data_IF_495935120266
#
_entry.id   IF_495935120266
#
_cell.length_a   1.000
_cell.length_b   1.000
_cell.length_c   1.000
_cell.angle_alpha   90.00
_cell.angle_beta   90.00
_cell.angle_gamma   90.00
#
_symmetry.space_group_name_H-M   'P 1'
#
loop_
_entity.id
_entity.type
_entity.pdbx_description
1 polymer ?
#
# COMPACT_ATOMS: atom_id res chain seq x y z
N UNK A 1 25.52 11.20 1.57
CA UNK A 1 24.83 11.01 2.88
C UNK A 1 23.06 10.88 2.58
N UNK A 2 23.14 9.30 3.23
CA UNK A 2 21.53 9.19 3.05
C UNK A 2 21.01 9.34 4.50
N UNK A 3 20.61 10.48 4.73
CA UNK A 3 19.59 9.85 5.74
C UNK A 3 18.17 9.02 5.96
N UNK A 4 18.70 8.14 6.75
CA UNK A 4 17.68 7.33 7.05
C UNK A 4 16.77 7.61 7.85
N UNK A 5 15.43 7.27 7.09
CA UNK A 5 14.04 7.97 7.78
C UNK A 5 14.22 7.47 9.66
N UNK A 6 14.01 8.44 10.49
CA UNK A 6 13.95 8.34 11.55
C UNK A 6 12.68 7.65 12.28
N UNK A 7 12.29 6.52 13.24
CA UNK A 7 11.41 6.24 13.49
C UNK A 7 10.10 7.47 14.01
N UNK A 8 10.80 8.86 13.97
CA UNK A 8 10.20 9.80 14.12
C UNK A 8 9.04 10.37 13.42
N UNK A 9 9.24 10.20 11.97
CA UNK A 9 8.34 10.89 10.88
C UNK A 9 6.97 9.55 11.30
N UNK A 10 6.97 8.54 11.43
CA UNK A 10 5.84 7.40 11.51
C UNK A 10 5.19 7.79 12.84
N UNK A 11 6.04 8.31 13.58
CA UNK A 11 5.34 9.04 15.41
C UNK A 11 4.11 9.71 15.05
N UNK A 12 5.08 10.82 14.83
CA UNK A 12 4.40 12.14 14.37
C UNK A 12 3.28 11.92 13.57
N UNK A 13 3.22 10.96 12.80
CA UNK A 13 1.84 10.68 11.72
C UNK A 13 0.98 10.08 12.63
N UNK A 14 1.27 9.26 13.40
CA UNK A 14 0.50 8.10 14.39
C UNK A 14 -0.08 8.95 15.36
N UNK A 15 0.24 10.25 15.83
CA UNK A 15 -0.38 10.58 16.70
C UNK A 15 -1.42 11.79 16.06
N UNK A 16 -0.55 12.44 15.03
CA UNK A 16 -1.72 13.42 14.39
C UNK A 16 -3.21 12.51 13.84
N UNK A 17 -2.92 11.57 12.81
CA UNK A 17 -3.72 10.60 12.95
C UNK A 17 -4.91 10.01 14.08
N UNK A 18 -4.24 9.95 15.50
CA UNK A 18 -5.05 9.63 16.59
C UNK A 18 -5.84 11.26 17.05
N UNK A 19 -5.37 12.09 17.09
CA UNK A 19 -5.85 13.36 17.73
C UNK A 19 -7.12 13.55 16.48
N UNK A 20 -7.17 13.28 15.32
CA UNK A 20 -8.04 13.45 13.83
C UNK A 20 -9.10 12.70 14.11
N UNK A 21 -8.70 11.14 14.56
CA UNK A 21 -9.79 10.04 14.92
C UNK A 21 -10.28 10.46 16.19
N UNK A 22 -9.56 10.92 17.27
CA UNK A 22 -10.02 11.60 18.83
C UNK A 22 -11.71 12.10 18.44
N UNK A 23 -11.28 13.09 17.41
CA UNK A 23 -12.12 14.21 18.04
C UNK A 23 -13.32 14.02 17.16
N UNK A 24 -13.22 13.30 15.80
CA UNK A 24 -14.39 12.61 15.10
C UNK A 24 -15.16 11.62 15.77
N UNK A 25 -14.48 10.90 16.88
CA UNK A 25 -15.12 9.90 17.60
C UNK A 25 -15.81 10.04 18.91
N UNK A 26 -15.19 11.24 18.90
CA UNK A 26 -15.73 11.77 20.48
C UNK A 26 -14.98 11.07 21.44
N UNK A 27 -13.48 10.33 20.89
CA UNK A 27 -12.64 9.99 22.26
C UNK A 27 -11.64 10.49 22.70
N UNK A 28 -11.07 9.86 23.75
CA UNK A 28 -9.47 9.98 23.72
C UNK A 28 -9.02 8.77 24.21
N UNK A 29 -7.75 8.79 24.38
CA UNK A 29 -6.19 7.81 24.59
C UNK A 29 -5.67 7.16 23.40
N UNK A 30 -4.75 6.42 23.45
CA UNK A 30 -4.29 5.55 22.16
C UNK A 30 -4.68 5.09 21.18
N UNK A 31 -5.14 5.45 19.91
CA UNK A 31 -5.35 4.68 18.53
C UNK A 31 -4.45 3.46 18.65
N UNK A 32 -3.23 3.28 19.01
CA UNK A 32 -2.05 2.71 18.65
C UNK A 32 -1.64 2.03 19.39
N UNK A 33 -1.20 0.67 18.76
CA UNK A 33 -0.23 -0.45 19.97
C UNK A 33 1.15 0.18 19.32
N UNK A 34 2.10 0.29 20.35
CA UNK A 34 3.76 0.84 20.27
C UNK A 34 4.07 0.50 19.17
N UNK A 35 3.61 -0.67 18.65
CA UNK A 35 4.68 -1.36 17.52
C UNK A 35 5.03 -0.53 16.18
N UNK A 36 6.07 -0.06 15.51
CA UNK A 36 6.12 0.32 14.61
C UNK A 36 7.04 -0.59 14.27
N UNK A 37 6.83 -1.49 13.23
CA UNK A 37 7.85 -2.38 12.72
C UNK A 37 8.40 -1.80 11.07
N UNK A 38 10.10 -1.68 11.62
CA UNK A 38 10.63 -0.99 10.24
C UNK A 38 11.61 -2.21 9.62
N UNK A 39 12.09 -2.83 8.44
CA UNK A 39 12.53 -3.46 7.53
C UNK A 39 13.15 -2.13 6.34
N UNK A 40 14.68 -2.48 6.55
CA UNK A 40 15.15 -1.76 4.93
C UNK A 40 15.16 -2.25 4.13
N UNK A 41 15.11 -1.98 3.08
CA UNK A 41 14.22 -2.96 2.00
C UNK A 41 15.74 -2.61 0.88
N UNK A 42 16.90 -4.00 0.88
CA UNK A 42 18.12 -4.17 0.37
C UNK A 42 18.33 -4.49 -0.82
N UNK A 43 17.05 -5.26 -1.25
CA UNK A 43 17.54 -5.83 -2.98
C UNK A 43 16.39 -5.25 -3.87
N UNK A 44 16.65 -5.80 -5.27
CA UNK A 44 15.58 -5.26 -6.24
C UNK A 44 13.96 -6.22 -6.16
N UNK A 45 14.37 -7.91 -5.77
CA UNK A 45 13.09 -8.59 -5.44
C UNK A 45 12.39 -7.95 -4.12
N UNK A 46 13.00 -7.88 -3.00
CA UNK A 46 12.50 -6.75 -1.79
C UNK A 46 11.75 -5.54 -1.83
N UNK A 47 11.92 -4.78 -2.73
CA UNK A 47 11.62 -3.85 -3.39
C UNK A 47 9.65 -4.30 -4.37
N UNK A 48 10.25 -5.28 -5.11
CA UNK A 48 9.49 -5.35 -5.95
C UNK A 48 8.43 -6.09 -4.91
N UNK A 49 8.53 -7.50 -4.15
CA UNK A 49 7.89 -8.38 -3.17
C UNK A 49 6.86 -6.88 -2.11
N UNK A 50 7.48 -6.01 -1.90
CA UNK A 50 7.17 -4.74 -1.10
C UNK A 50 6.33 -4.15 -1.32
N UNK A 51 6.10 -4.20 -2.99
CA UNK A 51 5.32 -2.95 -3.70
C UNK A 51 4.20 -3.98 -3.85
N UNK A 52 4.19 -5.14 -4.55
CA UNK A 52 2.93 -6.12 -4.65
C UNK A 52 2.52 -6.23 -3.06
N UNK A 53 2.93 -6.39 -2.00
CA UNK A 53 2.55 -6.03 -0.53
C UNK A 53 1.60 -4.90 -0.34
N UNK A 54 1.62 -3.81 -0.29
CA UNK A 54 1.30 -2.22 -0.38
C UNK A 54 -0.10 -2.54 -0.99
N UNK A 55 0.07 -2.88 -2.42
CA UNK A 55 -0.62 -2.49 -3.79
C UNK A 55 -1.84 -3.73 -3.81
N UNK A 56 -1.81 -4.63 -3.17
CA UNK A 56 -2.21 -6.12 -2.92
C UNK A 56 -3.03 -7.11 -1.76
N UNK A 57 -2.35 -5.55 -0.07
CA UNK A 57 -2.64 -6.03 0.38
C UNK A 57 -4.39 -6.70 1.27
N UNK A 58 -4.97 -5.85 0.46
CA UNK A 58 -6.44 -6.27 0.61
C UNK A 58 -6.86 -7.73 0.72
N UNK A 59 -6.17 -8.30 -0.39
CA UNK A 59 -6.08 -9.88 -0.88
C UNK A 59 -5.68 -11.05 0.42
N UNK A 60 -4.80 -10.16 1.07
CA UNK A 60 -3.80 -10.76 2.03
C UNK A 60 -5.19 -10.95 3.21
N UNK A 61 -6.35 -10.28 3.63
CA UNK A 61 -6.81 -9.56 4.90
C UNK A 61 -8.56 -9.69 4.33
N UNK A 62 -8.72 -10.06 3.10
CA UNK A 62 -10.11 -10.28 2.56
C UNK A 62 -10.72 -12.01 3.00
N UNK A 63 -10.99 -11.96 3.87
CA UNK A 63 -10.74 -13.89 4.25
C UNK A 63 -11.90 -14.62 3.80
N UNK A 64 -13.40 -13.81 3.91
CA UNK A 64 -14.48 -14.75 3.57
C UNK A 64 -15.48 -14.01 2.70
N UNK A 65 -15.90 -14.70 1.93
CA UNK A 65 -17.49 -14.28 1.35
C UNK A 65 -17.70 -13.13 0.16
N UNK A 66 -18.43 -12.25 0.35
CA UNK A 66 -18.28 -11.12 -0.95
C UNK A 66 -17.13 -10.57 -0.56
N UNK A 67 -16.41 -10.25 0.28
CA UNK A 67 -15.03 -9.31 0.39
C UNK A 67 -13.99 -9.55 -0.21
N UNK A 68 -14.11 -11.25 -0.04
CA UNK A 68 -13.11 -12.27 -1.01
C UNK A 68 -13.07 -12.18 -2.51
N UNK A 69 -14.62 -12.08 -2.71
CA UNK A 69 -14.56 -12.18 -4.08
C UNK A 69 -14.46 -10.29 -4.74
N UNK A 70 -14.49 -9.82 -4.30
CA UNK A 70 -14.36 -7.94 -4.43
C UNK A 70 -12.81 -7.95 -4.36
N UNK A 71 -11.62 -8.62 -3.21
CA UNK A 71 -10.66 -8.34 -3.45
C UNK A 71 -10.36 -8.81 -4.54
N UNK A 72 -10.25 -10.04 -5.29
CA UNK A 72 -9.85 -10.56 -6.32
C UNK A 72 -10.16 -10.15 -7.88
N UNK A 73 -11.14 -9.08 -7.91
CA UNK A 73 -12.16 -8.42 -9.18
C UNK A 73 -11.65 -7.11 -9.08
N UNK A 74 -11.18 -6.16 -7.93
CA UNK A 74 -10.83 -4.83 -7.82
C UNK A 74 -9.64 -4.51 -7.56
N UNK A 75 -8.94 -3.42 -7.12
CA UNK A 75 -8.01 -2.69 -6.58
C UNK A 75 -8.43 -1.99 -5.66
N UNK A 76 -7.82 -2.00 -4.71
CA UNK A 76 -8.16 -1.01 -3.11
C UNK A 76 -7.87 0.26 -3.44
N UNK A 77 -8.95 1.00 -3.40
CA UNK A 77 -9.16 2.55 -3.34
C UNK A 77 -8.39 3.26 -2.11
N UNK A 78 -8.15 2.74 -0.62
CA UNK A 78 -7.22 2.99 0.33
C UNK A 78 -5.95 2.92 0.23
N UNK A 79 -5.08 2.38 -1.35
CA UNK A 79 -4.05 1.81 -1.40
C UNK A 79 -3.50 3.19 -2.88
N UNK A 80 -2.58 3.17 -2.67
CA UNK A 80 -1.64 3.88 -3.79
C UNK A 80 -1.62 3.15 -5.38
N UNK A 81 -2.98 2.31 -5.61
CA UNK A 81 -2.74 1.99 -7.26
C UNK A 81 -2.77 2.30 -7.85
N UNK A 82 -3.50 3.27 -8.06
CA UNK A 82 -3.67 4.21 -9.42
C UNK A 82 -3.40 4.98 -9.67
N UNK A 83 -2.08 5.45 -8.85
CA UNK A 83 -0.52 6.38 -9.61
C UNK A 83 0.57 5.47 -9.24
N UNK A 84 0.17 3.88 -9.50
CA UNK A 84 1.68 3.24 -9.67
C UNK A 84 1.83 2.54 -11.01
N UNK A 85 2.90 2.93 -12.26
CA UNK A 85 3.18 2.87 -13.11
C UNK A 85 3.99 1.47 -13.52
N UNK A 86 3.85 0.84 -12.61
CA UNK A 86 4.99 -0.25 -12.94
C UNK A 86 4.13 -1.32 -12.69
N UNK A 87 2.86 -1.53 -13.60
CA UNK A 87 1.92 -2.22 -13.40
C UNK A 87 1.75 -2.92 -15.08
N UNK A 88 1.89 -4.12 -15.02
CA UNK A 88 1.68 -4.54 -16.81
C UNK A 88 0.19 -4.66 -17.02
N UNK A 89 0.45 -4.31 -18.44
CA UNK A 89 -0.65 -3.71 -19.27
C UNK A 89 -1.68 -4.31 -18.76
N UNK A 90 -1.83 -5.66 -18.48
CA UNK A 90 -3.17 -6.62 -18.26
C UNK A 90 -3.78 -5.80 -16.75
N UNK A 91 -3.48 -5.29 -16.06
CA UNK A 91 -3.96 -4.23 -15.40
C UNK A 91 -5.16 -2.90 -15.56
N UNK A 92 -4.93 -2.93 -16.99
CA UNK A 92 -5.81 -1.69 -17.66
C UNK A 92 -7.20 -1.28 -17.21
N UNK A 93 -8.16 -2.82 -17.27
CA UNK A 93 -9.69 -2.20 -16.87
C UNK A 93 -10.14 -1.86 -15.43
N UNK A 94 -9.48 -2.68 -14.64
CA UNK A 94 -9.02 -2.78 -12.85
C UNK A 94 -8.63 -1.27 -12.79
N UNK A 95 -7.79 -0.57 -13.50
CA UNK A 95 -6.81 0.56 -12.84
C UNK A 95 -8.11 1.83 -13.39
N UNK A 96 -8.75 1.52 -14.75
CA UNK A 96 -9.84 2.55 -15.06
C UNK A 96 -11.20 2.16 -14.21
N UNK A 97 -11.28 1.47 -13.68
CA UNK A 97 -12.68 0.98 -12.57
C UNK A 97 -11.66 1.53 -11.50
N UNK A 98 -10.84 1.63 -10.60
CA UNK A 98 -10.16 2.44 -9.79
C UNK A 98 -10.66 4.00 -9.86
N UNK A 99 -9.50 4.14 -11.00
CA UNK A 99 -9.95 5.84 -11.04
C UNK A 99 -10.96 6.31 -11.13
N UNK A 100 -11.80 6.15 -11.95
CA UNK A 100 -13.23 6.12 -12.04
C UNK A 100 -13.90 6.27 -10.56
N UNK A 101 -13.45 5.13 -9.70
CA UNK A 101 -14.46 4.58 -8.80
C UNK A 101 -13.85 6.26 -7.39
N UNK A 102 -12.25 6.26 -7.71
CA UNK A 102 -11.71 7.65 -6.96
C UNK A 102 -12.49 9.16 -7.44
N UNK A 103 -12.18 9.16 -7.92
CA UNK A 103 -12.92 10.66 -9.45
C UNK A 103 -14.58 11.08 -8.90
N UNK A 104 -15.32 9.50 -9.02
CA UNK A 104 -16.22 10.03 -7.85
C UNK A 104 -16.39 10.48 -6.74
N UNK A 105 -15.49 10.02 -5.89
CA UNK A 105 -15.19 10.31 -4.43
C UNK A 105 -14.45 11.75 -3.92
N UNK A 106 -13.69 12.60 -5.25
CA UNK A 106 -13.00 13.70 -5.43
C UNK A 106 -11.81 13.37 -4.85
N UNK A 107 -11.24 11.95 -4.65
CA UNK A 107 -9.91 11.22 -4.61
C UNK A 107 -8.33 11.56 -5.35
N UNK A 108 -8.75 11.82 -6.47
CA UNK A 108 -7.66 11.91 -7.57
C UNK A 108 -6.77 12.13 -7.58
N UNK A 109 -6.38 13.19 -6.83
CA UNK A 109 -4.98 14.03 -6.73
C UNK A 109 -3.82 13.52 -5.73
N UNK A 110 -2.92 12.92 -6.09
CA UNK A 110 -1.92 11.74 -5.80
C UNK A 110 -1.27 11.86 -4.30
N UNK A 111 -1.68 10.81 -3.59
CA UNK A 111 -0.93 10.99 -2.42
C UNK A 111 0.82 10.49 -2.52
N UNK A 112 0.90 10.54 -3.83
CA UNK A 112 2.62 9.87 -3.93
C UNK A 112 3.59 10.25 -4.14
N UNK A 113 4.92 10.49 -3.23
CA UNK A 113 5.68 11.41 -3.40
C UNK A 113 6.86 10.37 -4.46
N UNK A 114 7.02 10.54 -5.58
CA UNK A 114 8.04 10.41 -6.47
C UNK A 114 9.77 9.70 -5.86
N UNK A 115 9.54 8.38 -6.12
CA UNK A 115 10.60 7.79 -5.59
C UNK A 115 12.16 8.33 -6.26
N UNK A 116 12.88 8.16 -5.14
CA UNK A 116 14.20 8.96 -4.91
C UNK A 116 15.45 7.80 -5.38
N UNK A 117 15.57 6.47 -4.63
CA UNK A 117 16.47 5.78 -5.04
C UNK A 117 15.91 4.79 -6.47
N UNK A 118 17.28 4.75 -7.08
CA UNK A 118 16.89 3.78 -7.93
C UNK A 118 16.57 2.51 -8.31
N UNK A 119 16.57 1.99 -6.73
CA UNK A 119 15.82 0.44 -6.60
C UNK A 119 14.17 0.88 -6.49
N UNK A 120 14.05 1.86 -5.94
CA UNK A 120 12.18 2.24 -6.13
C UNK A 120 11.67 2.50 -7.10
N UNK A 121 12.24 3.36 -8.02
CA UNK A 121 12.08 3.87 -9.76
C UNK A 121 11.71 2.76 -10.21
N UNK A 122 12.87 2.19 -10.79
CA UNK A 122 13.18 0.98 -11.70
C UNK A 122 13.54 0.36 -11.47
N UNK A 123 14.65 -0.03 -10.94
CA UNK A 123 15.84 -1.45 -10.58
C UNK A 123 14.48 -2.37 -9.77
N UNK A 124 13.35 -2.51 -9.20
CA UNK A 124 12.77 -3.43 -8.90
C UNK A 124 12.21 -3.94 -10.47
N UNK A 125 11.83 -3.54 -11.33
CA UNK A 125 11.01 -3.81 -12.65
C UNK A 125 11.95 -5.12 -13.33
N UNK A 126 13.52 -5.38 -13.11
CA UNK A 126 14.39 -6.65 -13.59
C UNK A 126 13.18 -7.99 -13.12
N UNK A 127 12.49 -7.93 -12.07
CA UNK A 127 12.09 -8.87 -11.53
C UNK A 127 10.24 -8.95 -12.14
N UNK A 128 10.49 -8.44 -13.23
CA UNK A 128 9.22 -8.26 -14.13
C UNK A 128 7.96 -7.31 -13.39
N UNK A 129 7.46 -6.66 -14.15
CA UNK A 129 6.04 -5.90 -13.96
C UNK A 129 5.22 -6.20 -12.97
N UNK A 130 4.47 -5.40 -12.23
CA UNK A 130 3.36 -6.33 -11.02
C UNK A 130 1.91 -6.34 -12.21
N UNK A 131 1.53 -7.88 -11.98
CA UNK A 131 0.34 -8.10 -12.42
C UNK A 131 -0.77 -7.79 -11.69
N UNK A 132 -1.82 -7.25 -12.04
CA UNK A 132 -3.25 -7.40 -11.12
C UNK A 132 -4.05 -8.53 -10.68
N UNK A 133 -3.25 -9.58 -11.02
CA UNK A 133 -3.76 -10.65 -10.55
C UNK A 133 -2.72 -11.42 -9.10
N UNK A 134 -1.69 -10.47 -9.23
CA UNK A 134 -0.71 -10.82 -8.15
C UNK A 134 -0.92 -10.96 -6.37
N UNK A 135 -0.79 -11.82 -5.63
CA UNK A 135 -0.79 -11.50 -4.05
C UNK A 135 0.28 -11.95 -3.23
N UNK A 136 0.00 -10.87 -2.02
CA UNK A 136 1.49 -11.23 -1.46
C UNK A 136 1.16 -12.44 -0.82
N UNK A 137 3.25 -12.90 -0.67
CA UNK A 137 3.00 -14.19 -0.39
C UNK A 137 2.86 -14.29 1.20
N UNK A 138 1.63 -15.27 1.43
CA UNK A 138 1.63 -15.65 2.97
C UNK A 138 2.34 -15.84 3.78
N UNK A 139 2.20 -15.21 4.33
CA UNK A 139 3.81 -15.09 5.67
C UNK A 139 2.70 -16.48 6.77
N UNK A 140 2.32 -17.64 5.65
CA UNK A 140 1.59 -18.53 7.08
C UNK A 140 2.61 -19.70 7.41
N UNK A 141 3.28 -19.27 8.70
CA UNK A 141 3.37 -19.57 9.35
C UNK A 141 2.89 -20.16 10.09
N UNK A 142 2.14 -21.47 10.00
CA UNK A 142 1.53 -21.96 10.83
C UNK A 142 2.58 -23.05 11.71
N UNK A 143 2.63 -22.31 13.03
CA UNK A 143 2.85 -23.39 14.40
C UNK A 143 1.86 -24.49 14.18
#
# INVERSE_FOLDING_TARGET
>A
MTAKPSGAASRQLAQRITFVVNALTRRHGSLWRDRYTRRDLTSLRQVRNALVYVLMNIRKHAFEGKERVLAELTLDPCSTAAWFEGWDPRAGPMLADLRKSLAARNLLESPVARPRTWLARIGWQRHGLVLQTERPRSSVRYL
#
